data_IF_456408087630
#
_entry.id   IF_456408087630
#
_cell.length_a   1.000
_cell.length_b   1.000
_cell.length_c   1.000
_cell.angle_alpha   90.00
_cell.angle_beta   90.00
_cell.angle_gamma   90.00
#
_symmetry.space_group_name_H-M   'P 1'
#
loop_
_entity.id
_entity.type
_entity.pdbx_description
1 polymer ?
#
# COMPACT_ATOMS: atom_id res chain seq x y z
N UNK A 1 -5.43 7.82 25.70
CA UNK A 1 -4.58 8.20 24.63
C UNK A 1 -5.81 8.00 23.58
N UNK A 2 -5.82 8.85 22.69
CA UNK A 2 -6.66 8.52 21.90
C UNK A 2 -6.35 8.94 20.39
N UNK A 3 -6.63 7.79 19.41
CA UNK A 3 -6.14 7.95 17.91
C UNK A 3 -6.97 7.53 17.06
N UNK A 4 -6.53 8.15 15.77
CA UNK A 4 -7.56 7.24 14.50
C UNK A 4 -6.54 6.16 13.81
N UNK A 5 -7.34 5.57 13.55
CA UNK A 5 -6.57 3.69 12.53
C UNK A 5 -7.75 4.03 11.15
N UNK A 6 -6.64 3.52 10.03
CA UNK A 6 -7.53 3.65 9.33
C UNK A 6 -7.20 2.27 8.48
N UNK A 7 -7.81 1.22 8.18
CA UNK A 7 -7.80 -0.06 7.68
C UNK A 7 -7.57 0.09 5.83
N UNK A 8 -6.70 -0.28 5.12
CA UNK A 8 -6.87 -0.25 4.30
C UNK A 8 -6.46 -1.58 3.49
N UNK A 9 -7.72 -2.04 2.67
CA UNK A 9 -6.66 -3.20 1.45
C UNK A 9 -6.70 -2.15 0.06
N UNK A 10 -6.12 -2.34 -0.90
CA UNK A 10 -6.10 -2.23 -1.73
C UNK A 10 -4.56 -2.44 -3.12
N UNK A 11 -4.41 -2.11 -3.95
CA UNK A 11 -3.18 -2.49 -4.86
C UNK A 11 -2.05 -1.27 -5.01
N UNK A 12 -1.16 -1.58 -4.77
CA UNK A 12 -0.05 -1.08 -5.21
C UNK A 12 0.33 -0.19 -6.76
N UNK A 13 0.01 0.91 -6.56
CA UNK A 13 -0.05 1.68 -8.12
C UNK A 13 1.40 1.76 -8.44
N UNK A 14 2.24 1.73 -7.58
CA UNK A 14 3.45 1.83 -8.41
C UNK A 14 4.50 1.29 -7.47
N UNK A 15 5.88 0.97 -7.50
CA UNK A 15 7.09 0.43 -6.43
C UNK A 15 6.75 1.34 -5.47
N UNK A 16 7.07 0.77 -3.94
CA UNK A 16 7.39 1.91 -3.16
C UNK A 16 8.68 2.36 -3.49
N UNK A 17 8.67 3.40 -2.43
CA UNK A 17 9.80 4.44 -3.09
C UNK A 17 10.39 4.59 -1.89
N UNK A 18 11.77 3.91 -1.35
CA UNK A 18 12.41 4.01 -0.28
C UNK A 18 13.45 5.14 -0.26
N UNK A 19 14.00 6.28 0.69
CA UNK A 19 13.97 7.37 1.03
C UNK A 19 15.10 6.97 2.61
N UNK A 20 16.25 7.90 2.46
CA UNK A 20 17.07 8.13 3.51
C UNK A 20 17.81 9.30 3.62
N UNK A 21 16.92 10.14 4.92
CA UNK A 21 17.25 11.45 4.66
C UNK A 21 17.59 11.67 6.16
N UNK A 22 18.72 12.34 6.63
CA UNK A 22 18.80 12.51 8.02
C UNK A 22 18.55 11.81 8.92
N UNK A 23 19.43 10.57 8.81
CA UNK A 23 19.87 9.12 9.59
C UNK A 23 17.95 8.77 10.13
N UNK A 24 17.12 8.71 9.22
CA UNK A 24 15.82 8.69 8.94
C UNK A 24 15.72 8.05 7.54
N UNK A 25 15.27 6.80 7.78
CA UNK A 25 14.64 5.63 6.76
C UNK A 25 13.24 5.77 6.63
N UNK A 26 12.53 5.45 5.47
CA UNK A 26 10.92 5.34 5.09
C UNK A 26 10.79 5.39 4.12
N UNK A 27 9.68 4.84 3.54
CA UNK A 27 9.54 4.20 1.90
C UNK A 27 7.80 4.81 1.93
N UNK A 28 7.41 5.27 1.03
CA UNK A 28 6.29 5.93 0.48
C UNK A 28 5.36 5.20 -0.32
N UNK A 29 3.97 4.58 -0.52
CA UNK A 29 3.34 4.19 -1.11
C UNK A 29 2.05 4.33 -1.49
N UNK A 30 1.88 4.26 -2.73
CA UNK A 30 0.48 4.79 -3.10
C UNK A 30 -0.78 3.70 -3.30
N UNK A 31 -2.02 3.15 -2.37
CA UNK A 31 -2.67 1.90 -2.43
C UNK A 31 -4.23 2.57 -3.42
N UNK A 32 -4.20 1.88 -4.19
CA UNK A 32 -5.78 2.09 -5.22
C UNK A 32 -6.50 1.14 -4.66
N UNK A 33 -7.93 1.28 -4.20
CA UNK A 33 -8.86 1.27 -4.17
C UNK A 33 -9.92 0.83 -4.47
N UNK A 34 -10.36 0.30 -5.73
CA UNK A 34 -11.67 0.65 -6.23
C UNK A 34 -12.72 0.19 -5.55
N UNK A 35 -14.20 0.46 -5.72
CA UNK A 35 -15.41 0.18 -4.77
C UNK A 35 -16.69 0.49 -6.17
N UNK A 36 -17.21 -0.40 -6.05
CA UNK A 36 -19.07 -0.07 -6.25
C UNK A 36 -19.69 1.19 -6.08
N UNK A 37 -20.14 1.57 -7.14
CA UNK A 37 -20.82 2.78 -7.16
C UNK A 37 -22.08 3.11 -7.43
N UNK A 38 -22.42 1.73 -7.80
CA UNK A 38 -24.08 1.56 -8.66
C UNK A 38 -23.78 1.91 -9.86
N UNK A 39 -25.21 1.73 -10.49
CA UNK A 39 -25.36 1.68 -12.10
C UNK A 39 -24.93 3.03 -12.70
N UNK A 40 -24.67 4.00 -14.06
CA UNK A 40 -24.70 4.79 -14.61
C UNK A 40 -26.19 4.62 -15.24
N UNK A 41 -26.09 6.10 -16.03
CA UNK A 41 -27.74 6.28 -16.83
C UNK A 41 -27.69 4.87 -17.93
N UNK A 42 -26.54 4.44 -18.39
CA UNK A 42 -26.51 3.29 -19.06
C UNK A 42 -26.70 1.95 -18.79
N UNK A 43 -27.36 1.61 -17.17
CA UNK A 43 -27.07 0.81 -16.70
C UNK A 43 -25.94 -0.35 -16.55
N UNK A 44 -24.89 0.61 -17.02
CA UNK A 44 -23.25 0.03 -16.32
C UNK A 44 -22.78 0.31 -15.25
N UNK A 45 -22.11 -0.80 -14.51
CA UNK A 45 -21.47 -0.68 -13.35
C UNK A 45 -20.57 0.39 -13.33
N UNK A 46 -20.80 1.39 -12.11
CA UNK A 46 -19.56 2.53 -12.08
C UNK A 46 -18.92 1.87 -11.12
N UNK A 47 -17.51 2.46 -10.76
CA UNK A 47 -16.54 2.15 -9.88
C UNK A 47 -15.93 3.85 -9.74
N UNK A 48 -15.71 3.63 -8.39
CA UNK A 48 -14.77 4.57 -7.46
C UNK A 48 -13.70 4.45 -7.26
N UNK A 49 -12.46 5.44 -8.18
CA UNK A 49 -10.95 4.43 -7.86
C UNK A 49 -10.99 5.43 -6.74
N UNK A 50 -10.28 5.14 -5.50
CA UNK A 50 -9.58 5.88 -4.69
C UNK A 50 -8.44 5.44 -4.03
N UNK A 51 -7.53 6.82 -4.28
CA UNK A 51 -5.83 6.64 -4.03
C UNK A 51 -5.40 7.22 -3.11
N UNK A 52 -4.95 6.21 -2.21
CA UNK A 52 -3.96 6.98 -0.65
C UNK A 52 -2.52 6.59 -0.38
N UNK A 53 -1.90 7.75 -0.08
CA UNK A 53 -0.28 7.63 -0.01
C UNK A 53 -0.16 7.27 1.55
N UNK A 54 1.12 6.44 1.80
CA UNK A 54 1.60 6.14 2.99
C UNK A 54 2.63 6.13 3.21
N UNK A 55 3.38 6.36 4.22
CA UNK A 55 4.42 6.18 4.76
C UNK A 55 4.93 5.87 5.82
N UNK A 56 5.43 4.77 5.47
CA UNK A 56 6.43 3.26 6.37
C UNK A 56 8.01 3.85 6.87
N UNK A 57 8.14 4.15 8.10
CA UNK A 57 9.29 4.37 9.00
C UNK A 57 9.97 3.53 9.15
N UNK A 58 11.39 3.35 9.16
CA UNK A 58 12.05 2.31 9.94
C UNK A 58 12.34 1.19 8.61
N UNK A 59 12.84 0.25 9.54
CA UNK A 59 12.33 -1.21 9.58
C UNK A 59 11.56 -1.97 8.54
N UNK A 60 9.90 -1.46 8.94
CA UNK A 60 9.27 -1.19 8.37
C UNK A 60 9.02 -1.02 7.11
N UNK A 61 9.14 0.35 6.68
CA UNK A 61 9.35 1.47 5.64
C UNK A 61 10.48 0.20 4.62
N UNK A 62 11.74 -0.23 5.05
CA UNK A 62 12.85 -1.08 4.11
C UNK A 62 12.28 -2.17 3.82
N UNK A 63 11.09 -3.18 4.70
CA UNK A 63 10.63 -4.21 4.48
C UNK A 63 9.83 -4.00 3.15
N UNK A 64 8.41 -3.46 3.11
CA UNK A 64 8.00 -3.42 2.32
C UNK A 64 8.26 -2.52 1.16
N UNK A 65 9.45 -1.51 1.22
CA UNK A 65 10.27 -1.11 0.01
C UNK A 65 10.94 -2.51 -1.04
N UNK A 66 11.65 -3.21 -0.46
CA UNK A 66 12.46 -4.36 -0.35
C UNK A 66 11.09 -5.60 -0.68
N UNK A 67 10.06 -6.05 -0.53
CA UNK A 67 9.33 -6.86 -0.37
C UNK A 67 8.30 -6.84 -1.45
N UNK A 68 7.58 -5.48 -1.53
CA UNK A 68 6.43 -5.23 -2.15
C UNK A 68 6.59 -4.80 -3.65
N UNK A 69 5.67 -5.13 -4.36
CA UNK A 69 6.08 -4.76 -6.18
C UNK A 69 4.74 -4.03 -6.54
N UNK A 70 4.93 -3.27 -7.33
CA UNK A 70 3.77 -2.71 -7.85
C UNK A 70 2.42 -3.97 -8.41
N UNK A 71 1.44 -3.53 -8.25
CA UNK A 71 0.24 -4.55 -8.40
C UNK A 71 -0.24 -5.49 -7.28
N UNK A 72 0.41 -5.37 -5.96
CA UNK A 72 0.53 -6.20 -5.30
C UNK A 72 -0.14 -5.83 -4.38
N UNK A 73 -1.56 -6.56 -3.73
CA UNK A 73 -2.32 -6.49 -2.47
C UNK A 73 -1.94 -6.18 -1.52
N UNK A 74 -1.95 -4.87 -0.68
CA UNK A 74 -1.81 -5.04 0.82
C UNK A 74 -2.58 -4.61 1.70
N UNK A 75 -2.46 -5.32 2.64
CA UNK A 75 -3.63 -4.94 3.68
C UNK A 75 -2.75 -3.49 4.88
N UNK A 76 -3.12 -2.87 5.27
CA UNK A 76 -2.23 -1.77 5.62
C UNK A 76 -2.68 -1.52 6.80
N UNK A 77 -2.63 -1.52 8.04
CA UNK A 77 -3.04 -0.48 9.17
C UNK A 77 -2.41 0.63 9.46
N UNK A 78 -3.10 1.63 9.15
CA UNK A 78 -2.16 3.11 9.88
C UNK A 78 -2.58 3.76 10.60
N UNK A 79 -2.16 4.56 11.31
CA UNK A 79 -1.97 5.82 12.18
C UNK A 79 -2.62 7.21 11.29
N UNK A 80 -3.98 7.85 11.89
CA UNK A 80 -4.23 9.01 10.42
C UNK A 80 -3.91 10.23 11.58
N UNK A 81 -3.05 10.97 11.07
CA UNK A 81 -2.63 12.05 12.20
C UNK A 81 -2.54 13.79 11.38
N UNK A 82 -2.96 14.82 11.60
CA UNK A 82 -3.46 16.23 11.08
C UNK A 82 -1.62 16.51 10.27
N UNK A 83 -1.91 16.49 9.35
CA UNK A 83 -0.57 17.34 8.62
C UNK A 83 -1.11 18.69 7.96
N UNK A 84 -0.72 19.73 8.76
CA UNK A 84 -1.27 21.30 8.68
C UNK A 84 -0.27 22.08 7.99
N UNK A 85 -0.39 22.73 7.00
CA UNK A 85 0.70 23.41 6.76
C UNK A 85 0.48 24.65 5.81
N UNK A 86 1.14 25.54 6.06
CA UNK A 86 1.09 27.15 4.90
C UNK A 86 2.11 26.97 4.07
N UNK A 87 1.41 27.27 3.17
CA UNK A 87 1.93 27.24 1.49
C UNK A 87 2.94 28.54 2.34
N UNK A 88 3.60 29.11 0.57
CA UNK A 88 4.39 30.49 0.45
C UNK A 88 3.41 31.73 -0.17
N UNK A 89 2.20 31.28 -0.36
CA UNK A 89 1.21 33.02 0.17
C UNK A 89 0.26 32.53 1.18
N UNK A 90 0.91 32.76 2.14
CA UNK A 90 0.32 31.95 3.47
C UNK A 90 -1.02 31.37 3.71
N UNK A 91 -1.81 31.08 2.81
CA UNK A 91 -2.85 30.41 3.05
C UNK A 91 -2.74 28.63 3.26
N UNK A 92 -3.70 28.27 4.44
CA UNK A 92 -3.63 27.32 5.36
C UNK A 92 -4.06 26.44 5.05
N UNK A 93 -3.09 24.69 5.00
CA UNK A 93 -3.89 23.36 4.25
C UNK A 93 -4.12 22.86 5.31
N UNK A 94 -5.06 22.10 5.46
CA UNK A 94 -5.09 21.36 6.59
C UNK A 94 -5.74 19.48 5.78
N UNK A 95 -4.61 19.12 6.08
CA UNK A 95 -4.50 16.91 5.30
C UNK A 95 -4.09 16.63 6.34
N UNK A 96 -4.24 14.91 5.99
CA UNK A 96 -4.08 14.23 7.03
C UNK A 96 -2.75 12.99 6.14
N UNK A 97 -1.71 12.66 7.15
CA UNK A 97 -0.93 11.91 6.65
C UNK A 97 -1.44 10.46 7.09
N UNK A 98 -0.87 9.30 6.47
CA UNK A 98 -1.46 8.12 7.05
C UNK A 98 0.25 7.01 7.11
N UNK A 99 0.51 7.23 9.12
CA UNK A 99 1.94 6.60 9.12
C UNK A 99 1.31 4.56 9.37
N UNK A 100 2.16 3.96 8.78
CA UNK A 100 1.77 2.33 8.83
C UNK A 100 2.47 2.01 10.24
N UNK A 101 1.35 1.13 10.67
CA UNK A 101 1.93 0.75 12.00
C UNK A 101 1.88 -0.91 11.55
N UNK A 102 1.43 -1.25 10.57
CA UNK A 102 1.40 -2.60 10.39
C UNK A 102 0.88 -2.93 8.50
N UNK A 103 1.79 -4.17 8.10
CA UNK A 103 1.22 -4.38 7.30
C UNK A 103 0.91 -6.20 6.94
N UNK A 104 0.57 -6.88 5.79
CA UNK A 104 0.60 -7.79 5.09
C UNK A 104 0.10 -7.70 3.53
N UNK A 105 0.74 -8.94 2.91
CA UNK A 105 0.08 -9.17 1.65
C UNK A 105 -1.07 -9.71 1.33
N UNK A 106 -1.96 -9.31 0.79
CA UNK A 106 -3.08 -10.31 0.20
C UNK A 106 -2.80 -10.61 -1.10
N UNK A 107 -3.09 -10.55 -2.39
CA UNK A 107 -2.89 -11.31 -3.41
C UNK A 107 -1.93 -10.81 -4.22
N UNK A 108 -0.83 -11.68 -4.57
CA UNK A 108 0.23 -11.12 -5.33
C UNK A 108 0.21 -10.65 -6.67
N UNK A 109 0.67 -9.23 -7.26
CA UNK A 109 1.07 -8.73 -8.60
C UNK A 109 0.88 -9.26 -9.31
N UNK A 110 1.11 -9.04 -10.99
CA UNK A 110 1.15 -9.71 -11.81
C UNK A 110 2.74 -10.09 -12.04
N UNK A 111 3.73 -9.59 -11.47
CA UNK A 111 5.17 -9.82 -11.44
C UNK A 111 5.67 -10.82 -10.25
N UNK A 112 4.75 -10.84 -9.52
CA UNK A 112 5.11 -12.06 -8.85
C UNK A 112 4.62 -13.22 -8.74
N UNK A 113 3.50 -13.19 -9.56
CA UNK A 113 2.56 -14.45 -9.98
C UNK A 113 3.54 -14.78 -11.56
N UNK A 114 4.34 -14.16 -11.93
CA UNK A 114 5.24 -14.75 -13.03
C UNK A 114 6.62 -15.34 -12.72
N UNK A 115 6.97 -14.60 -11.20
CA UNK A 115 7.84 -15.17 -10.76
C UNK A 115 7.71 -16.75 -10.00
N UNK A 116 6.87 -16.62 -9.38
CA UNK A 116 5.91 -17.56 -9.02
C UNK A 116 5.81 -18.95 -9.83
N UNK A 117 5.43 -18.45 -10.57
CA UNK A 117 5.24 -19.73 -11.89
C UNK A 117 5.98 -20.29 -12.73
N UNK A 118 7.40 -19.63 -12.45
CA UNK A 118 8.35 -19.79 -13.04
C UNK A 118 9.54 -20.84 -12.12
N UNK A 119 9.13 -20.79 -10.81
CA UNK A 119 9.58 -21.41 -9.29
C UNK A 119 8.56 -22.63 -9.20
N UNK A 120 7.52 -22.91 -10.25
CA UNK A 120 6.44 -23.98 -9.41
C UNK A 120 7.08 -25.53 -9.86
N UNK A 121 8.20 -25.24 -10.16
CA UNK A 121 8.71 -27.23 -10.27
C UNK A 121 8.97 -27.44 -8.69
N UNK A 122 9.54 -27.15 -8.23
CA UNK A 122 9.94 -26.97 -6.77
C UNK A 122 9.24 -27.01 -6.27
N UNK A 123 8.12 -26.55 -6.18
CA UNK A 123 7.21 -26.68 -4.66
C UNK A 123 6.08 -27.93 -4.93
N UNK A 124 5.97 -29.03 -5.54
CA UNK A 124 5.79 -30.17 -5.08
C UNK A 124 6.80 -31.17 -4.84
N UNK A 125 8.55 -30.93 -4.50
CA UNK A 125 9.28 -31.33 -3.53
C UNK A 125 9.31 -30.73 -2.29
N UNK A 126 8.78 -29.29 -2.18
CA UNK A 126 8.97 -28.68 -0.48
C UNK A 126 7.46 -29.20 0.02
N UNK A 127 6.07 -29.84 -0.81
CA UNK A 127 5.04 -30.45 -0.06
C UNK A 127 5.71 -31.54 0.32
N UNK A 128 6.37 -32.52 -0.58
CA UNK A 128 6.45 -33.63 -0.35
C UNK A 128 7.11 -34.15 1.37
N UNK A 129 8.38 -32.80 1.09
CA UNK A 129 9.31 -33.16 2.55
C UNK A 129 7.98 -32.18 3.65
N UNK A 130 7.34 -32.00 3.44
CA UNK A 130 6.44 -31.20 4.63
C UNK A 130 5.42 -32.62 4.98
N UNK A 131 5.12 -33.43 4.05
CA UNK A 131 4.47 -34.31 4.33
C UNK A 131 4.48 -35.09 5.30
#
# INVERSE_FOLDING_TARGET
MNSFTLTAIGNLSRNPELTAKDDRTYAKFCLIGNDYAGKDEAGEAREIATTIWFTAFGPLGETIARTARKGDQLIIEAQVRADNWTDKEGVRHYDYSFVVQGFRFGAPGKAKREERASRRPEEPQRLAASA
#
